data_IF_277330306497
#
_entry.id   IF_277330306497
#
_cell.length_a   1.000
_cell.length_b   1.000
_cell.length_c   1.000
_cell.angle_alpha   90.00
_cell.angle_beta   90.00
_cell.angle_gamma   90.00
#
_symmetry.space_group_name_H-M   'P 1'
#
loop_
_entity.id
_entity.type
_entity.pdbx_description
1 polymer ?
#
# COMPACT_ATOMS: atom_id res chain seq x y z
N UNK A 1 -17.86 36.49 50.63
CA UNK A 1 -16.84 37.59 50.11
C UNK A 1 -17.43 37.05 48.41
N UNK A 2 -18.41 37.38 47.78
CA UNK A 2 -18.38 38.11 46.98
C UNK A 2 -17.13 39.07 46.28
N UNK A 3 -17.42 39.10 44.78
CA UNK A 3 -17.26 40.23 44.01
C UNK A 3 -17.40 39.13 42.64
N UNK A 4 -17.58 39.56 41.39
CA UNK A 4 -18.61 40.18 40.69
C UNK A 4 -18.21 40.48 39.21
N UNK A 5 -19.79 40.35 38.58
CA UNK A 5 -20.14 39.87 37.39
C UNK A 5 -19.47 41.54 36.38
N UNK A 6 -19.00 40.90 35.19
CA UNK A 6 -19.04 41.83 33.73
C UNK A 6 -19.29 41.13 32.76
N UNK A 7 -20.92 41.57 32.45
CA UNK A 7 -21.61 40.67 30.89
C UNK A 7 -20.51 41.82 29.63
N UNK A 8 -19.96 41.76 28.59
CA UNK A 8 -20.20 42.67 28.08
C UNK A 8 -21.38 42.16 26.33
N UNK A 9 -22.50 42.77 26.60
CA UNK A 9 -23.35 42.60 25.74
C UNK A 9 -22.83 43.97 24.57
N UNK A 10 -22.63 44.18 23.45
CA UNK A 10 -22.41 45.24 22.73
C UNK A 10 -23.41 44.55 20.94
N UNK A 11 -24.43 45.32 20.95
CA UNK A 11 -25.21 45.39 19.85
C UNK A 11 -25.24 46.09 19.23
N UNK A 12 -24.78 46.44 17.65
CA UNK A 12 -24.80 47.43 16.79
C UNK A 12 -24.84 46.66 15.41
N UNK A 13 -26.03 46.55 14.84
CA UNK A 13 -26.45 47.65 13.88
C UNK A 13 -25.93 47.79 12.71
N UNK A 14 -26.19 47.19 11.37
CA UNK A 14 -26.77 47.42 10.67
C UNK A 14 -25.88 48.19 9.24
N UNK A 15 -25.58 47.98 8.07
CA UNK A 15 -26.45 48.38 6.58
C UNK A 15 -26.48 47.66 5.79
N UNK A 16 -27.27 46.91 5.24
CA UNK A 16 -27.61 46.41 4.12
C UNK A 16 -27.23 47.49 2.54
N UNK A 17 -26.40 46.98 1.97
CA UNK A 17 -25.94 47.76 0.91
C UNK A 17 -26.48 47.01 -0.41
N UNK A 18 -27.99 46.87 -1.30
CA UNK A 18 -28.37 45.89 -2.01
C UNK A 18 -27.25 46.70 -3.51
N UNK A 19 -26.50 46.17 -4.03
CA UNK A 19 -26.02 46.90 -5.46
C UNK A 19 -27.06 46.06 -6.33
N UNK A 20 -27.82 46.36 -6.58
CA UNK A 20 -28.40 46.02 -7.93
C UNK A 20 -27.46 46.49 -9.06
N UNK A 21 -26.95 45.48 -9.84
CA UNK A 21 -26.46 45.43 -11.18
C UNK A 21 -27.60 45.14 -12.44
N UNK A 22 -28.24 46.03 -12.71
CA UNK A 22 -29.21 45.69 -13.98
C UNK A 22 -28.13 45.10 -15.34
N UNK A 23 -28.53 44.04 -15.98
CA UNK A 23 -28.38 43.45 -17.00
C UNK A 23 -29.48 43.47 -18.00
N UNK A 24 -28.79 44.28 -19.06
CA UNK A 24 -29.74 44.71 -20.15
C UNK A 24 -30.31 43.14 -20.90
N UNK A 25 -31.66 43.03 -20.55
CA UNK A 25 -32.06 41.67 -22.13
C UNK A 25 -31.94 42.04 -23.58
N UNK A 26 -30.92 41.11 -24.26
CA UNK A 26 -30.65 41.32 -25.35
C UNK A 26 -31.70 39.74 -25.90
N UNK A 27 -32.63 40.03 -26.86
CA UNK A 27 -33.54 38.80 -27.11
C UNK A 27 -32.44 39.03 -28.52
N UNK A 28 -32.17 37.50 -28.17
CA UNK A 28 -32.06 36.91 -30.04
C UNK A 28 -32.65 35.65 -30.26
N UNK A 29 -33.62 35.42 -31.20
CA UNK A 29 -34.24 34.09 -31.55
C UNK A 29 -33.68 33.13 -32.22
N UNK A 30 -33.10 32.16 -32.29
CA UNK A 30 -33.47 30.90 -32.41
C UNK A 30 -32.04 30.11 -33.18
N UNK A 31 -31.51 29.42 -32.39
CA UNK A 31 -31.22 27.63 -33.67
C UNK A 31 -30.88 26.69 -32.93
N UNK A 32 -31.66 25.71 -33.13
CA UNK A 32 -32.30 24.42 -32.54
C UNK A 32 -31.17 23.87 -32.71
N UNK A 33 -30.54 23.38 -31.62
CA UNK A 33 -29.01 22.70 -32.28
C UNK A 33 -29.82 20.85 -31.95
N UNK A 34 -28.72 20.41 -32.52
CA UNK A 34 -29.42 18.97 -33.00
C UNK A 34 -28.83 18.23 -31.51
N UNK A 35 -29.79 17.59 -30.68
CA UNK A 35 -29.70 16.48 -29.18
C UNK A 35 -28.66 15.86 -29.70
N UNK A 36 -27.49 16.30 -29.04
CA UNK A 36 -26.08 14.96 -28.94
C UNK A 36 -26.71 13.78 -28.56
N UNK A 37 -25.99 12.88 -29.11
CA UNK A 37 -26.55 11.48 -28.48
C UNK A 37 -25.82 10.97 -27.70
N UNK A 38 -26.74 10.76 -26.34
CA UNK A 38 -26.85 10.17 -24.96
C UNK A 38 -24.81 9.87 -24.76
N UNK A 39 -24.29 10.27 -24.28
CA UNK A 39 -23.07 10.16 -23.47
C UNK A 39 -23.35 8.63 -23.02
N UNK A 40 -22.54 7.59 -23.29
CA UNK A 40 -22.42 6.70 -22.43
C UNK A 40 -21.51 6.87 -21.23
N UNK A 41 -21.94 6.58 -20.17
CA UNK A 41 -20.89 6.81 -18.98
C UNK A 41 -20.25 5.66 -18.88
N UNK A 42 -18.68 5.99 -18.77
CA UNK A 42 -17.91 5.05 -18.62
C UNK A 42 -18.22 4.65 -17.67
N UNK A 43 -18.43 3.13 -17.31
CA UNK A 43 -18.81 1.95 -16.18
C UNK A 43 -17.09 1.87 -16.05
N UNK A 44 -17.36 2.39 -14.52
CA UNK A 44 -15.62 2.26 -13.81
C UNK A 44 -15.86 1.22 -13.44
N UNK A 45 -15.83 0.42 -14.46
CA UNK A 45 -14.95 -0.94 -13.94
C UNK A 45 -13.79 -0.71 -13.05
N UNK A 46 -13.89 -1.50 -11.58
CA UNK A 46 -12.55 -1.23 -11.13
C UNK A 46 -11.40 -1.61 -11.87
N UNK A 47 -10.92 -0.72 -12.61
CA UNK A 47 -9.64 -1.50 -13.04
C UNK A 47 -8.79 -1.95 -11.80
N UNK A 48 -8.44 -3.20 -11.88
CA UNK A 48 -6.75 -3.79 -11.05
C UNK A 48 -5.87 -2.54 -11.77
N UNK A 49 -5.90 -1.56 -10.01
CA UNK A 49 -4.28 -1.00 -10.55
C UNK A 49 -3.36 -1.31 -10.96
N UNK A 50 -3.42 -1.26 -12.30
CA UNK A 50 -1.55 -2.06 -12.97
C UNK A 50 -0.86 -1.47 -11.80
N UNK A 51 -0.17 -3.47 -12.07
CA UNK A 51 1.14 -3.03 -10.95
C UNK A 51 2.31 -2.36 -11.95
N UNK A 52 2.48 -1.33 -11.64
CA UNK A 52 3.48 -0.33 -11.83
C UNK A 52 4.82 -0.71 -11.07
N UNK A 53 5.70 -1.12 -11.93
CA UNK A 53 7.19 -1.79 -11.57
C UNK A 53 8.28 -0.65 -11.67
N UNK A 54 8.22 0.42 -10.84
CA UNK A 54 8.89 1.42 -10.29
C UNK A 54 11.05 0.78 -10.16
N UNK A 55 11.60 1.04 -10.09
CA UNK A 55 13.37 0.70 -9.81
C UNK A 55 13.38 1.26 -8.44
N UNK A 56 13.82 0.38 -7.92
CA UNK A 56 14.61 0.78 -6.76
C UNK A 56 15.77 1.76 -6.58
N UNK A 57 15.88 3.50 -6.91
CA UNK A 57 16.57 4.01 -6.70
C UNK A 57 17.97 3.50 -5.85
N UNK A 58 19.53 3.44 -7.14
CA UNK A 58 20.74 3.16 -6.20
C UNK A 58 21.12 3.88 -4.93
N UNK A 59 20.91 5.26 -5.04
CA UNK A 59 21.07 6.37 -3.67
C UNK A 59 20.12 5.47 -2.94
N UNK A 60 18.91 5.58 -2.74
CA UNK A 60 18.21 4.92 -1.35
C UNK A 60 18.30 3.05 -1.48
N UNK A 61 18.90 2.43 -1.99
CA UNK A 61 19.54 1.08 -1.90
C UNK A 61 21.00 1.28 -1.39
N UNK A 62 21.42 1.96 -1.07
CA UNK A 62 22.91 2.21 -1.25
C UNK A 62 22.46 2.69 0.66
N UNK A 63 21.59 3.47 0.98
CA UNK A 63 21.56 4.32 2.05
C UNK A 63 20.79 3.04 3.09
N UNK A 64 19.58 2.06 2.75
CA UNK A 64 19.22 1.14 3.30
C UNK A 64 20.46 0.08 4.13
N UNK A 65 21.32 -0.44 3.03
CA UNK A 65 22.25 -1.18 3.30
C UNK A 65 23.24 -0.21 4.48
N UNK A 66 23.61 0.72 4.28
CA UNK A 66 24.75 0.91 5.09
C UNK A 66 24.24 1.50 6.39
N UNK A 67 22.70 1.88 6.59
CA UNK A 67 21.89 1.81 7.47
C UNK A 67 21.97 0.72 8.40
N UNK A 68 21.82 -0.52 7.73
CA UNK A 68 21.98 -2.04 8.31
C UNK A 68 23.33 -2.44 8.98
N UNK A 69 24.47 -1.82 7.99
CA UNK A 69 25.85 -2.34 8.26
C UNK A 69 26.16 -1.67 10.20
N UNK A 70 25.31 -0.38 9.81
CA UNK A 70 25.76 0.08 11.06
C UNK A 70 24.78 -0.63 12.64
N UNK A 71 23.71 -0.85 12.05
CA UNK A 71 23.10 -1.55 13.33
C UNK A 71 23.56 -2.77 13.58
N UNK A 72 24.26 -4.27 12.52
CA UNK A 72 24.61 -5.48 12.65
C UNK A 72 25.80 -5.73 12.25
N UNK A 73 26.88 -4.53 12.00
CA UNK A 73 28.58 -4.90 11.74
C UNK A 73 28.33 -5.35 10.54
N UNK A 74 29.80 -6.12 10.36
CA UNK A 74 30.04 -6.52 9.19
C UNK A 74 29.21 -7.20 8.68
N UNK A 75 28.31 -7.27 7.67
CA UNK A 75 27.24 -7.85 6.85
C UNK A 75 27.24 -8.12 5.61
N UNK A 76 27.24 -9.47 4.89
CA UNK A 76 26.70 -9.35 3.48
C UNK A 76 25.65 -9.26 3.09
N UNK A 77 25.62 -7.57 2.40
CA UNK A 77 24.03 -7.04 2.19
C UNK A 77 23.86 -7.07 1.00
N UNK A 78 22.89 -7.81 0.47
CA UNK A 78 21.98 -7.89 -0.78
C UNK A 78 20.53 -7.12 -0.73
N UNK A 79 20.13 -6.32 -1.77
CA UNK A 79 18.66 -5.62 -1.68
C UNK A 79 17.95 -7.13 -2.16
N UNK A 80 16.90 -7.28 -1.24
CA UNK A 80 15.56 -7.93 -2.12
C UNK A 80 14.42 -7.91 -2.34
N UNK A 81 13.74 -7.41 -1.62
CA UNK A 81 12.31 -7.52 -2.32
C UNK A 81 11.75 -5.71 -1.69
N UNK A 82 11.24 -4.92 -2.51
CA UNK A 82 10.74 -3.36 -2.36
C UNK A 82 9.73 -3.15 -3.22
N UNK A 83 8.79 -2.28 -2.88
CA UNK A 83 7.58 -1.51 -3.54
C UNK A 83 7.58 0.07 -3.34
N UNK A 84 7.26 0.49 -4.11
CA UNK A 84 6.88 1.72 -4.16
C UNK A 84 5.11 1.91 -3.24
N UNK A 85 5.26 2.59 -2.24
CA UNK A 85 4.14 2.67 -1.22
C UNK A 85 4.09 4.24 -0.75
N UNK A 86 2.60 4.80 -0.36
CA UNK A 86 2.19 5.37 0.32
C UNK A 86 1.91 5.64 2.17
N UNK A 87 2.74 6.15 2.53
CA UNK A 87 2.79 6.08 4.31
C UNK A 87 1.45 6.70 4.38
N UNK A 88 1.22 6.43 5.90
CA UNK A 88 -0.21 6.91 6.73
C UNK A 88 0.14 8.47 7.00
N UNK A 89 1.41 8.64 7.76
CA UNK A 89 2.00 9.87 8.01
C UNK A 89 3.12 10.01 7.48
N UNK A 90 4.19 10.96 8.02
CA UNK A 90 5.52 11.43 8.47
C UNK A 90 6.29 10.64 9.23
N UNK A 91 5.83 9.58 9.96
CA UNK A 91 7.15 8.71 10.51
C UNK A 91 6.74 7.41 9.78
N UNK A 92 6.12 7.60 8.69
CA UNK A 92 6.36 6.08 8.15
C UNK A 92 5.12 5.21 8.23
N UNK A 93 4.36 5.77 8.76
CA UNK A 93 3.56 4.57 9.59
C UNK A 93 4.31 3.37 10.38
N UNK A 94 5.58 3.90 11.44
CA UNK A 94 6.05 3.57 12.07
C UNK A 94 6.19 4.25 13.52
N UNK A 95 5.61 5.36 13.59
CA UNK A 95 5.14 5.83 14.74
C UNK A 95 4.95 5.69 16.02
N UNK A 96 5.70 5.77 17.12
CA UNK A 96 5.68 4.79 18.91
C UNK A 96 4.63 6.16 19.20
N UNK A 97 4.00 5.49 20.28
CA UNK A 97 2.80 6.45 20.92
C UNK A 97 3.06 7.73 21.89
N UNK A 98 4.90 7.78 21.75
CA UNK A 98 5.46 8.81 22.21
C UNK A 98 5.66 9.76 21.10
N UNK A 99 5.79 9.69 19.83
CA UNK A 99 6.21 10.43 19.03
C UNK A 99 4.74 11.00 17.96
N UNK A 100 5.05 12.74 17.88
CA UNK A 100 4.22 13.50 17.36
C UNK A 100 4.58 13.39 15.29
N UNK A 101 3.99 12.59 15.14
CA UNK A 101 4.06 12.17 13.46
C UNK A 101 2.88 13.59 12.76
N UNK A 102 3.69 13.95 11.75
CA UNK A 102 2.95 14.59 10.44
C UNK A 102 2.07 13.81 10.14
N UNK A 103 0.32 14.25 10.22
CA UNK A 103 -0.35 14.08 9.57
C UNK A 103 -0.96 13.71 8.33
N UNK A 104 0.10 13.46 7.26
CA UNK A 104 0.37 13.54 6.08
C UNK A 104 0.55 12.20 5.33
N UNK A 105 0.01 11.72 4.54
CA UNK A 105 0.13 10.90 3.17
C UNK A 105 1.69 11.57 2.94
N UNK A 106 2.73 9.98 2.97
CA UNK A 106 4.49 10.49 3.20
C UNK A 106 4.52 9.36 1.23
N UNK A 107 5.17 9.92 0.19
CA UNK A 107 5.66 8.49 -0.63
C UNK A 107 7.10 8.30 0.29
N UNK A 108 6.99 6.79 -0.42
CA UNK A 108 8.40 6.11 -0.94
C UNK A 108 8.70 4.77 -0.75
N UNK A 109 9.57 4.48 -0.20
CA UNK A 109 9.87 2.49 -0.72
C UNK A 109 9.93 1.55 0.55
N UNK A 110 9.09 0.61 0.36
CA UNK A 110 9.15 -0.22 1.46
C UNK A 110 10.34 -1.17 0.96
N UNK A 111 11.54 -1.58 1.58
CA UNK A 111 13.16 -2.46 1.07
C UNK A 111 13.00 -3.04 1.94
N UNK A 112 13.18 -4.24 1.61
CA UNK A 112 13.52 -5.68 2.57
C UNK A 112 15.50 -5.34 2.20
N UNK A 113 16.10 -5.66 2.94
CA UNK A 113 17.70 -6.16 2.80
C UNK A 113 17.97 -7.37 3.48
N UNK A 114 18.37 -8.33 2.67
CA UNK A 114 18.74 -9.61 3.10
C UNK A 114 20.12 -10.05 3.86
N UNK A 115 20.77 -9.74 5.07
CA UNK A 115 22.01 -10.68 5.29
C UNK A 115 22.39 -12.14 4.26
N UNK A 116 22.76 -11.48 3.64
CA UNK A 116 23.17 -13.46 3.10
C UNK A 116 24.06 -14.09 3.75
N UNK A 117 24.89 -13.64 4.96
CA UNK A 117 25.42 -15.06 5.89
C UNK A 117 24.59 -15.67 6.66
N UNK A 118 23.61 -14.70 7.29
CA UNK A 118 22.46 -15.51 8.15
C UNK A 118 21.50 -15.81 7.53
N UNK A 119 21.19 -15.21 6.07
CA UNK A 119 19.68 -15.66 5.28
C UNK A 119 19.07 -14.57 6.15
N UNK A 120 18.90 -13.74 7.06
CA UNK A 120 17.91 -12.93 7.70
C UNK A 120 17.60 -11.93 6.94
N UNK A 121 16.24 -11.67 6.92
CA UNK A 121 15.83 -9.98 6.03
C UNK A 121 15.10 -9.06 7.10
N UNK A 122 15.56 -8.02 6.86
CA UNK A 122 15.58 -6.86 7.64
C UNK A 122 14.71 -5.29 6.63
N UNK A 123 13.57 -5.29 6.81
CA UNK A 123 12.64 -4.32 6.44
C UNK A 123 12.68 -3.12 6.66
N UNK A 124 13.01 -2.22 5.95
CA UNK A 124 12.83 -0.36 5.95
C UNK A 124 11.97 0.20 5.66
N UNK A 125 11.37 1.08 5.39
CA UNK A 125 10.04 2.03 4.98
C UNK A 125 11.29 3.69 4.78
N UNK A 126 11.01 4.00 3.91
CA UNK A 126 11.73 5.37 3.32
C UNK A 126 10.74 6.36 2.95
N UNK A 127 11.43 7.73 2.89
CA UNK A 127 11.07 8.86 2.19
C UNK A 127 10.93 8.04 0.30
N UNK A 128 10.18 8.99 -0.69
CA UNK A 128 10.35 8.96 -2.07
C UNK A 128 12.31 9.06 -2.13
N UNK A 129 13.10 9.88 -1.90
CA UNK A 129 14.65 10.55 -1.73
C UNK A 129 15.04 9.59 -0.56
N UNK A 130 14.51 9.12 0.26
CA UNK A 130 15.34 8.14 1.09
C UNK A 130 16.27 9.53 2.60
N UNK A 131 15.48 11.00 2.65
CA UNK A 131 15.73 11.77 3.65
C UNK A 131 15.12 11.38 5.13
N UNK A 132 14.24 10.54 5.06
CA UNK A 132 14.17 9.22 6.37
C UNK A 132 14.09 7.78 5.72
N UNK A 133 15.19 7.02 6.28
CA UNK A 133 14.39 5.84 6.54
C UNK A 133 14.65 4.92 8.02
N UNK A 134 13.70 4.71 8.15
CA UNK A 134 13.27 3.49 8.96
C UNK A 134 13.43 2.06 9.28
N UNK A 135 14.30 1.55 10.37
CA UNK A 135 13.81 -0.12 10.38
C UNK A 135 12.49 0.16 10.99
N UNK A 136 11.68 -1.54 10.13
CA UNK A 136 10.32 -1.16 10.02
C UNK A 136 10.14 -2.87 11.05
N UNK A 137 10.23 -2.63 12.54
CA UNK A 137 9.48 -3.67 13.51
C UNK A 137 8.36 -4.52 13.25
N UNK A 138 7.20 -3.89 12.32
CA UNK A 138 6.10 -4.44 12.00
C UNK A 138 6.07 -6.12 11.60
N UNK A 139 5.19 -6.82 12.86
CA UNK A 139 4.77 -8.21 11.90
C UNK A 139 4.59 -8.25 11.12
N UNK A 140 5.12 -9.37 9.98
CA UNK A 140 4.54 -9.91 8.72
C UNK A 140 5.75 -8.73 7.75
N UNK A 141 6.05 -7.58 7.85
CA UNK A 141 6.37 -6.60 6.75
C UNK A 141 5.58 -6.60 5.48
N UNK A 142 4.60 -7.11 5.52
CA UNK A 142 3.46 -6.85 4.08
C UNK A 142 3.49 -5.90 3.55
N UNK A 143 4.23 -5.62 2.41
CA UNK A 143 3.84 -4.05 1.42
C UNK A 143 2.39 -3.38 1.69
N UNK A 144 2.12 -2.30 2.04
CA UNK A 144 0.58 -2.01 1.97
C UNK A 144 0.18 -2.07 0.46
N UNK A 145 0.46 -1.52 0.01
CA UNK A 145 0.25 -2.40 -1.65
C UNK A 145 -0.35 -3.26 -2.00
N UNK A 146 0.63 -4.41 -1.68
CA UNK A 146 0.59 -5.70 -1.92
C UNK A 146 -0.97 -6.86 -1.14
N UNK A 147 -0.69 -5.94 0.36
CA UNK A 147 -1.85 -6.37 0.96
C UNK A 147 -3.24 -5.71 0.46
N UNK A 148 -3.09 -4.74 -0.25
CA UNK A 148 -4.40 -4.17 -0.89
C UNK A 148 -5.22 -4.93 -1.93
N UNK A 149 -4.27 -5.10 -2.64
CA UNK A 149 -4.57 -5.97 -4.03
C UNK A 149 -4.64 -7.71 -3.72
N UNK A 150 -4.23 -8.48 -2.61
CA UNK A 150 -3.99 -9.59 -2.35
C UNK A 150 -5.89 -9.17 -1.20
N UNK A 151 -6.51 -8.43 -0.98
CA UNK A 151 -7.83 -8.56 -0.30
C UNK A 151 -8.73 -8.12 -1.47
N UNK A 152 -8.37 -7.19 -2.80
CA UNK A 152 -9.23 -6.67 -4.00
C UNK A 152 -9.28 -8.10 -4.73
N UNK A 153 -8.24 -8.79 -4.96
CA UNK A 153 -8.30 -10.42 -5.53
C UNK A 153 -9.32 -11.65 -4.56
N UNK A 154 -9.15 -11.69 -3.19
CA UNK A 154 -9.92 -12.79 -2.46
C UNK A 154 -11.43 -11.86 -2.24
N UNK A 155 -11.78 -10.65 -2.52
CA UNK A 155 -13.49 -10.26 -2.68
C UNK A 155 -13.65 -10.48 -3.93
N UNK A 156 -12.96 -10.12 -4.94
CA UNK A 156 -13.64 -10.20 -6.27
C UNK A 156 -13.41 -11.75 -7.07
N UNK A 157 -12.60 -12.74 -6.25
CA UNK A 157 -13.29 -14.03 -6.02
C UNK A 157 -14.48 -14.98 -4.93
N UNK A 158 -15.32 -13.58 -4.26
CA UNK A 158 -16.25 -14.02 -3.89
C UNK A 158 -16.19 -14.57 -2.07
N UNK A 159 -15.11 -14.38 -1.64
CA UNK A 159 -14.03 -15.29 -0.13
C UNK A 159 -14.99 -14.05 1.00
N UNK A 160 -14.87 -12.50 0.18
CA UNK A 160 -15.25 -11.94 1.82
C UNK A 160 -15.75 -10.34 1.22
N UNK A 161 -16.04 -9.58 2.00
CA UNK A 161 -16.16 -8.06 2.09
C UNK A 161 -14.45 -7.88 2.47
N UNK A 162 -13.87 -6.88 1.45
CA UNK A 162 -12.64 -6.41 1.54
C UNK A 162 -12.31 -5.54 3.00
N UNK A 163 -13.42 -5.18 3.50
CA UNK A 163 -13.21 -4.18 4.98
C UNK A 163 -12.98 -5.23 6.07
N UNK A 164 -13.36 -6.86 5.95
CA UNK A 164 -13.81 -7.63 6.93
C UNK A 164 -12.59 -8.57 6.79
N UNK A 165 -11.56 -8.22 6.06
CA UNK A 165 -10.26 -9.09 5.85
C UNK A 165 -8.86 -8.34 6.82
N UNK A 166 -8.70 -9.66 7.07
CA UNK A 166 -7.10 -9.12 7.76
C UNK A 166 -6.07 -10.04 7.66
N UNK A 167 -4.87 -9.35 7.83
CA UNK A 167 -3.66 -10.31 7.63
C UNK A 167 -3.51 -11.01 8.65
N UNK A 168 -3.45 -12.43 8.74
CA UNK A 168 -3.11 -13.42 9.63
C UNK A 168 -0.84 -13.70 9.65
N UNK A 169 -0.91 -14.00 8.82
CA UNK A 169 0.47 -13.87 8.54
C UNK A 169 0.90 -13.67 6.90
N UNK A 170 2.45 -13.63 6.96
CA UNK A 170 2.58 -12.82 6.11
C UNK A 170 4.30 -13.05 5.52
N UNK A 171 4.83 -13.86 4.72
CA UNK A 171 6.43 -14.72 4.87
C UNK A 171 7.00 -14.32 3.13
N UNK A 172 8.45 -13.78 3.39
CA UNK A 172 8.90 -13.43 2.38
C UNK A 172 8.96 -15.34 2.09
N UNK A 173 9.00 -15.15 0.80
CA UNK A 173 9.71 -16.56 0.25
C UNK A 173 10.28 -16.58 -1.44
N UNK A 174 10.95 -17.63 -1.51
CA UNK A 174 12.23 -18.01 -2.99
C UNK A 174 10.92 -19.10 -3.77
N UNK A 175 10.36 -18.22 -4.49
CA UNK A 175 9.70 -19.59 -5.27
C UNK A 175 10.17 -20.27 -6.38
N UNK A 176 10.00 -21.41 -7.11
CA UNK A 176 10.27 -21.80 -8.21
C UNK A 176 9.25 -21.41 -9.05
N UNK A 177 8.77 -21.38 -10.57
CA UNK A 177 7.89 -21.30 -11.34
C UNK A 177 6.53 -21.37 -11.10
N UNK A 178 5.86 -22.08 -10.59
CA UNK A 178 4.80 -22.19 -9.76
C UNK A 178 4.27 -21.70 -9.00
N UNK A 179 5.31 -20.90 -8.09
CA UNK A 179 4.93 -20.30 -6.58
C UNK A 179 4.95 -20.95 -5.28
N UNK A 180 5.32 -22.32 -5.71
CA UNK A 180 5.63 -23.70 -4.74
C UNK A 180 3.96 -24.12 -4.61
N UNK A 181 2.91 -23.99 -5.74
CA UNK A 181 1.61 -24.73 -5.76
C UNK A 181 1.93 -25.92 -7.35
N UNK A 182 2.10 -27.18 -6.30
CA UNK A 182 2.54 -28.41 -8.18
C UNK A 182 1.32 -28.36 -8.25
N UNK A 183 1.81 -28.35 -9.99
CA UNK A 183 0.39 -28.61 -11.43
C UNK A 183 0.34 -29.45 -11.23
N UNK A 184 -1.45 -29.69 -11.62
CA UNK A 184 -1.41 -31.17 -11.80
C UNK A 184 -1.03 -32.34 -12.93
N UNK A 185 -0.52 -31.26 -13.53
CA UNK A 185 0.17 -32.12 -14.88
C UNK A 185 1.69 -31.26 -15.02
N UNK A 186 2.49 -31.92 -15.64
CA UNK A 186 4.26 -31.36 -15.59
C UNK A 186 4.62 -30.66 -14.28
N UNK A 187 5.96 -29.68 -14.69
CA UNK A 187 6.47 -29.64 -13.44
C UNK A 187 7.21 -28.50 -13.45
N UNK A 188 7.93 -27.82 -12.45
CA UNK A 188 7.84 -26.61 -11.77
C UNK A 188 9.15 -25.95 -12.66
N UNK A 189 9.49 -24.86 -13.44
CA UNK A 189 10.54 -24.85 -13.46
C UNK A 189 11.47 -23.60 -12.13
N UNK A 190 13.10 -24.49 -12.02
CA UNK A 190 13.69 -24.20 -10.83
C UNK A 190 14.09 -22.69 -11.02
N UNK A 191 13.27 -21.98 -10.73
CA UNK A 191 13.79 -20.09 -11.00
C UNK A 191 13.52 -19.96 -9.14
N UNK A 192 14.04 -19.21 -9.19
CA UNK A 192 13.64 -18.19 -8.00
C UNK A 192 13.12 -16.55 -8.23
N UNK A 193 12.05 -16.79 -7.72
CA UNK A 193 10.68 -15.61 -7.49
C UNK A 193 11.07 -15.25 -6.42
N UNK A 194 11.04 -13.94 -6.21
CA UNK A 194 11.54 -13.21 -4.86
C UNK A 194 9.57 -12.89 -4.56
N UNK A 195 9.05 -13.93 -3.58
CA UNK A 195 7.45 -13.71 -3.83
C UNK A 195 7.45 -14.06 -2.36
N UNK A 196 5.74 -13.63 -1.82
CA UNK A 196 5.01 -13.76 -0.31
C UNK A 196 4.57 -14.65 -0.64
N UNK A 197 4.38 -15.62 1.06
CA UNK A 197 3.55 -16.06 1.22
C UNK A 197 2.04 -15.20 2.02
N UNK A 198 1.66 -15.36 2.03
CA UNK A 198 0.31 -14.95 3.02
C UNK A 198 -0.93 -15.06 2.56
N UNK A 199 -1.23 -15.06 4.24
CA UNK A 199 -2.49 -15.77 4.61
C UNK A 199 -3.47 -14.31 5.30
N UNK A 200 -4.47 -14.62 4.95
CA UNK A 200 -5.54 -13.83 5.09
C UNK A 200 -6.97 -14.43 5.60
N UNK A 201 -7.35 -13.65 6.47
CA UNK A 201 -8.24 -14.45 7.38
C UNK A 201 -9.81 -13.23 7.31
N UNK A 202 -10.71 -13.63 7.37
CA UNK A 202 -11.98 -13.12 8.10
C UNK A 202 -12.94 -14.06 9.33
N UNK A 203 -13.52 -13.61 10.37
CA UNK A 203 -14.27 -14.06 11.16
C UNK A 203 -14.35 -15.52 11.47
N UNK A 204 -14.22 -16.01 10.32
CA UNK A 204 -15.07 -17.43 9.20
C UNK A 204 -14.09 -18.59 9.25
N UNK A 205 -12.88 -17.88 8.24
CA UNK A 205 -12.22 -18.77 7.66
C UNK A 205 -10.91 -17.93 7.10
N UNK A 206 -9.80 -19.01 6.93
CA UNK A 206 -8.66 -18.29 6.15
C UNK A 206 -8.13 -18.78 4.70
N UNK A 207 -6.74 -17.71 4.40
CA UNK A 207 -6.87 -18.44 2.89
C UNK A 207 -5.35 -17.93 2.90
N UNK A 208 -4.68 -18.75 2.16
CA UNK A 208 -3.28 -18.78 1.83
C UNK A 208 -3.30 -18.43 0.43
N UNK A 209 -2.28 -17.28 0.13
CA UNK A 209 -2.13 -16.60 -1.41
C UNK A 209 -0.79 -16.90 -1.63
N UNK A 210 0.01 -17.03 -2.93
CA UNK A 210 1.50 -17.04 -3.21
C UNK A 210 1.44 -15.95 -4.15
N UNK A 211 2.46 -15.21 -4.10
CA UNK A 211 2.52 -14.21 -4.79
C UNK A 211 3.66 -13.50 -5.46
N UNK A 212 4.11 -13.06 -5.90
CA UNK A 212 5.68 -12.34 -6.87
C UNK A 212 5.65 -11.15 -5.66
N UNK A 213 7.09 -10.29 -5.96
CA UNK A 213 7.01 -9.05 -5.09
C UNK A 213 6.33 -8.10 -4.82
N UNK A 214 5.61 -7.71 -6.09
CA UNK A 214 4.25 -6.93 -6.35
C UNK A 214 3.17 -7.20 -6.46
N UNK A 215 3.01 -8.49 -6.38
CA UNK A 215 1.09 -8.74 -6.54
C UNK A 215 0.55 -9.06 -8.27
N UNK A 216 1.65 -8.91 -9.17
CA UNK A 216 1.41 -9.48 -10.43
C UNK A 216 0.94 -10.53 -10.62
N UNK A 217 1.15 -11.16 -9.94
CA UNK A 217 0.59 -12.77 -10.35
C UNK A 217 -0.07 -13.04 -8.78
N UNK A 218 -1.31 -13.47 -8.37
CA UNK A 218 -1.45 -13.79 -7.10
C UNK A 218 -2.32 -14.87 -6.91
N UNK A 219 -1.73 -16.26 -6.53
CA UNK A 219 -2.20 -17.18 -6.32
C UNK A 219 -2.65 -17.90 -5.12
N UNK A 220 -3.91 -18.36 -5.48
CA UNK A 220 -4.73 -19.12 -3.70
C UNK A 220 -3.77 -20.51 -3.79
N UNK A 221 -3.34 -20.78 -2.94
CA UNK A 221 -3.57 -22.33 -2.60
C UNK A 221 -4.32 -22.91 -1.57
N UNK A 222 -4.96 -23.63 -2.53
CA UNK A 222 -5.95 -23.81 -2.12
C UNK A 222 -6.09 -25.39 -0.93
N UNK A 223 -5.15 -25.68 -0.93
CA UNK A 223 -4.63 -27.24 0.14
C UNK A 223 -4.43 -26.38 1.34
N UNK A 224 -4.18 -25.08 1.46
CA UNK A 224 -3.43 -24.15 2.65
C UNK A 224 -1.99 -25.18 3.12
N UNK A 225 -1.77 -25.99 2.98
CA UNK A 225 -0.15 -26.83 3.29
C UNK A 225 0.19 -26.03 1.97
N UNK A 226 1.64 -25.95 2.34
CA UNK A 226 2.86 -26.05 1.57
C UNK A 226 3.72 -27.09 0.92
N UNK A 227 3.47 -27.40 -0.14
CA UNK A 227 4.65 -29.22 0.02
C UNK A 227 5.95 -28.17 -0.81
N UNK A 228 6.87 -28.38 0.31
CA UNK A 228 7.99 -28.04 0.21
C UNK A 228 8.83 -28.50 -0.01
N UNK A 229 9.41 -28.39 -1.35
CA UNK A 229 10.87 -29.59 -1.46
C UNK A 229 12.17 -28.89 -0.38
N UNK A 230 12.85 -29.50 0.29
CA UNK A 230 13.94 -29.14 0.97
C UNK A 230 14.85 -28.84 -0.24
N UNK A 231 15.40 -27.64 -0.60
CA UNK A 231 16.93 -27.39 -0.82
C UNK A 231 18.10 -27.86 0.36
N UNK A 232 19.03 -28.53 -0.44
CA UNK A 232 20.29 -28.39 -0.50
C UNK A 232 20.91 -27.56 -0.85
N UNK A 233 21.47 -26.75 -0.52
CA UNK A 233 22.43 -25.96 -1.05
C UNK A 233 24.07 -26.80 -1.63
#
# INVERSE_FOLDING_TARGET
>A
MIFSIARFTSVLLGFSLLVACQVPSNSEIAATRPIAPISDRPTTNPILSEVEFEQLPTAIAGRVKAKLQREIGDASLQIGRYSRETWTDGCLGLGGPAESCLAALTEGWQVEVIDTTTNKSYFYRTTLNGDSIRRSTLSHNLPPSLRDRIFQTAASSGFANSDELYVITAEPRLWNGCYGIPPEDGVCTEVGILGWRVEIGDDRQSWVYHTDNLGSEIRLNETGEDKETPRSF
#
